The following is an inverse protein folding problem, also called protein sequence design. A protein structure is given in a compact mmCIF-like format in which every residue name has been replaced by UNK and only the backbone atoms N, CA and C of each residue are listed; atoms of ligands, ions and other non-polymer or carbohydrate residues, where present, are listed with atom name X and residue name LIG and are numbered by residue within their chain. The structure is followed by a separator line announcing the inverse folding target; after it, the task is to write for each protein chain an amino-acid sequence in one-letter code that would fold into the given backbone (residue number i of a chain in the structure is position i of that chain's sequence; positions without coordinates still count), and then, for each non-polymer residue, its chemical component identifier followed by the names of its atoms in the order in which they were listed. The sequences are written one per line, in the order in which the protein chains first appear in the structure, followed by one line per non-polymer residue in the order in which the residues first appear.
data_IF_828514382486
#
_entry.id   IF_828514382486
#
_cell.length_a   1.000
_cell.length_b   1.000
_cell.length_c   1.000
_cell.angle_alpha   90.00
_cell.angle_beta   90.00
_cell.angle_gamma   90.00
#
_symmetry.space_group_name_H-M   'P 1'
#
loop_
_entity.id
_entity.type
_entity.pdbx_description
1 polymer ?
#
# COMPACT_ATOMS: atom_id res chain seq x y z
N UNK A 1 -18.76 -7.04 -12.71
CA UNK A 1 -17.41 -5.70 -12.83
C UNK A 1 -16.40 -5.62 -11.71
N UNK A 2 -15.06 -6.46 -12.42
CA UNK A 2 -14.15 -5.73 -12.79
C UNK A 2 -14.17 -3.85 -12.17
N UNK A 3 -14.91 -3.54 -11.36
CA UNK A 3 -14.28 -2.53 -10.23
C UNK A 3 -13.27 -2.32 -9.98
N UNK A 4 -11.82 -2.38 -10.42
CA UNK A 4 -10.34 -1.94 -9.88
C UNK A 4 -11.05 -0.89 -8.67
N UNK A 5 -9.91 -0.52 -8.37
CA UNK A 5 -9.81 0.01 -6.77
C UNK A 5 -9.18 1.69 -7.86
N UNK A 6 -10.15 2.43 -7.59
CA UNK A 6 -9.54 3.97 -7.82
C UNK A 6 -7.93 4.56 -7.43
N UNK A 7 -7.69 4.31 -6.18
CA UNK A 7 -6.46 5.24 -5.25
C UNK A 7 -6.47 3.85 -4.75
N UNK A 8 -4.69 3.35 -4.42
CA UNK A 8 -4.38 2.50 -3.73
C UNK A 8 -3.32 3.04 -2.68
N UNK A 9 -3.66 3.56 -1.87
CA UNK A 9 -2.92 4.20 -0.39
C UNK A 9 -1.65 3.06 -0.10
N UNK A 10 -0.34 3.81 0.20
CA UNK A 10 0.70 2.74 0.62
C UNK A 10 1.28 3.10 1.54
N UNK A 11 1.79 2.71 3.08
CA UNK A 11 2.59 3.02 4.22
C UNK A 11 3.28 2.27 4.22
N UNK A 12 4.29 2.75 4.69
CA UNK A 12 5.36 1.79 5.44
C UNK A 12 5.21 0.95 6.88
N UNK A 13 4.38 1.95 7.26
CA UNK A 13 3.67 1.71 8.19
C UNK A 13 2.67 2.02 9.43
N UNK A 14 1.67 1.34 9.92
CA UNK A 14 0.02 2.01 10.40
C UNK A 14 -0.49 3.19 10.66
N UNK A 15 -0.16 4.41 9.97
CA UNK A 15 -0.61 5.45 10.66
C UNK A 15 -0.02 6.33 9.23
N UNK A 16 0.79 6.41 8.52
CA UNK A 16 1.64 7.06 7.62
C UNK A 16 0.82 7.59 6.30
N UNK A 17 -0.31 6.76 5.58
CA UNK A 17 -1.26 7.54 5.02
C UNK A 17 -1.94 8.38 5.90
N UNK A 18 -2.64 7.56 7.14
CA UNK A 18 -3.77 8.82 7.47
C UNK A 18 -2.92 10.52 7.66
N UNK A 19 -1.55 10.81 8.23
CA UNK A 19 -0.89 11.37 8.34
C UNK A 19 -0.71 12.09 7.34
N UNK A 20 -0.59 11.72 6.32
CA UNK A 20 0.43 12.46 4.92
C UNK A 20 -0.71 12.61 4.11
N UNK A 21 -1.72 12.05 4.18
CA UNK A 21 -2.80 12.07 2.53
C UNK A 21 -4.33 11.42 3.34
N UNK A 22 -4.35 11.43 4.04
CA UNK A 22 -5.74 11.46 4.41
C UNK A 22 -6.94 11.84 4.10
N UNK A 23 -6.56 13.07 4.49
CA UNK A 23 -7.59 14.27 3.57
C UNK A 23 -7.88 14.39 2.35
N UNK A 24 -6.49 14.37 1.64
CA UNK A 24 -6.84 13.82 -0.46
C UNK A 24 -7.49 12.96 -0.46
N UNK A 25 -7.41 11.84 0.53
CA UNK A 25 -8.20 10.47 0.18
C UNK A 25 -9.99 10.78 0.59
N UNK A 26 -10.03 11.35 1.75
CA UNK A 26 -11.38 11.44 1.76
C UNK A 26 -12.05 12.51 0.89
N UNK A 27 -11.37 13.41 0.57
CA UNK A 27 -11.73 13.90 -0.91
C UNK A 27 -11.79 13.55 -1.86
N UNK A 28 -11.44 12.69 -2.18
CA UNK A 28 -11.52 11.70 -3.37
C UNK A 28 -12.69 10.53 -3.26
N UNK A 29 -12.58 10.03 -2.18
CA UNK A 29 -13.43 9.14 -1.82
C UNK A 29 -15.49 10.00 -1.87
N UNK A 30 -15.20 11.68 -1.12
CA UNK A 30 -16.42 12.01 -1.51
C UNK A 30 -16.82 12.90 -2.92
N UNK A 31 -15.32 12.53 -3.71
CA UNK A 31 -16.11 12.45 -5.38
C UNK A 31 -16.86 11.24 -5.64
N UNK A 32 -16.97 9.67 -5.13
CA UNK A 32 -16.86 8.71 -5.28
C UNK A 32 -16.23 7.90 -5.76
N UNK A 33 -14.87 7.86 -5.54
CA UNK A 33 -13.88 7.64 -5.89
C UNK A 33 -13.29 6.02 -4.59
N UNK A 34 -13.55 5.03 -5.56
CA UNK A 34 -12.75 3.82 -4.59
C UNK A 34 -11.43 3.93 -4.22
N UNK A 35 -11.02 4.04 -2.50
CA UNK A 35 -9.62 3.58 -2.36
C UNK A 35 -9.56 2.51 -1.06
N UNK A 36 -8.24 1.78 -1.43
CA UNK A 36 -8.22 0.95 -0.64
C UNK A 36 -6.60 1.15 -0.43
N UNK A 37 -6.19 0.76 1.28
CA UNK A 37 -5.09 0.68 2.11
C UNK A 37 -4.33 -0.05 2.08
N UNK A 38 -2.95 -0.07 2.21
CA UNK A 38 -2.28 -0.87 2.49
C UNK A 38 -0.91 -1.06 3.40
N UNK A 39 -0.72 -1.43 4.54
CA UNK A 39 0.32 -1.23 5.22
C UNK A 39 1.77 -2.20 4.97
N UNK A 40 2.92 -1.70 4.72
CA UNK A 40 3.92 -2.76 4.36
C UNK A 40 4.39 -3.34 5.82
N UNK A 41 4.64 -2.81 6.59
CA UNK A 41 5.10 -3.56 7.85
C UNK A 41 3.95 -3.50 9.29
N UNK A 42 3.93 -3.97 10.44
CA UNK A 42 2.97 -3.98 11.21
C UNK A 42 2.69 -3.37 12.09
N UNK A 43 4.20 -2.22 11.98
CA UNK A 43 4.68 -1.43 13.01
C UNK A 43 5.17 -1.72 14.64
N UNK A 44 5.58 -3.27 14.28
CA UNK A 44 6.01 -3.68 15.68
C UNK A 44 7.02 -3.20 16.49
N UNK A 45 8.12 -2.93 15.35
CA UNK A 45 8.81 -1.63 16.25
C UNK A 45 8.87 -0.59 16.96
N UNK A 46 7.18 -0.03 17.19
CA UNK A 46 7.35 1.18 17.65
C UNK A 46 6.59 0.76 19.18
N UNK A 47 7.85 1.88 19.79
CA UNK A 47 7.86 2.08 21.52
C UNK A 47 6.60 2.20 22.30
N UNK A 48 5.95 2.21 21.46
CA UNK A 48 4.02 2.48 21.93
C UNK A 48 3.03 1.29 21.46
N UNK A 49 2.52 1.01 21.91
CA UNK A 49 1.25 0.27 22.09
C UNK A 49 1.54 -1.26 20.60
N UNK A 50 0.99 -2.41 20.85
CA UNK A 50 1.55 -3.77 20.27
C UNK A 50 0.89 -3.46 18.80
N UNK A 51 1.63 -4.92 18.16
CA UNK A 51 0.65 -5.21 16.52
C UNK A 51 -0.75 -5.20 16.64
N UNK A 52 -1.80 -5.66 17.65
CA UNK A 52 -2.62 -5.86 17.71
C UNK A 52 -3.47 -4.69 18.36
N UNK A 53 -2.89 -4.09 19.01
CA UNK A 53 -3.79 -2.53 18.96
C UNK A 53 -3.34 -1.76 17.84
N UNK A 54 -2.29 -1.49 17.17
CA UNK A 54 -2.28 -1.35 15.65
C UNK A 54 -3.11 -1.55 14.90
N UNK A 55 -3.18 -3.02 14.88
CA UNK A 55 -4.13 -3.47 13.69
C UNK A 55 -5.76 -3.00 14.05
N UNK A 56 -6.03 -3.09 15.55
CA UNK A 56 -7.85 -2.28 16.19
C UNK A 56 -7.68 -1.11 15.81
N UNK A 57 -6.72 -0.36 15.94
CA UNK A 57 -6.48 1.25 15.23
C UNK A 57 -6.67 1.67 13.86
N UNK A 58 -5.99 0.64 13.16
CA UNK A 58 -5.89 0.85 11.66
C UNK A 58 -7.35 0.39 11.07
N UNK A 59 -7.93 -0.58 11.35
CA UNK A 59 -9.06 -0.99 11.26
C UNK A 59 -10.19 0.14 11.50
N UNK A 60 -10.46 0.88 12.68
CA UNK A 60 -10.90 2.09 13.46
C UNK A 60 -10.72 3.49 12.17
N UNK A 61 -9.31 3.61 11.46
CA UNK A 61 -9.39 4.61 10.43
C UNK A 61 -9.75 4.25 8.99
N UNK A 62 -9.45 2.80 8.89
CA UNK A 62 -10.41 2.76 7.55
C UNK A 62 -11.79 2.95 7.66
N UNK A 63 -12.47 2.77 8.64
CA UNK A 63 -14.00 2.84 8.64
C UNK A 63 -14.00 4.21 9.29
N UNK A 64 -13.64 4.95 9.87
CA UNK A 64 -13.29 6.58 9.54
C UNK A 64 -13.41 7.16 8.43
N UNK A 65 -12.48 6.96 7.33
CA UNK A 65 -11.91 7.44 6.26
C UNK A 65 -12.84 6.89 5.19
N UNK A 66 -13.99 5.81 5.25
CA UNK A 66 -14.73 5.36 4.51
C UNK A 66 -13.72 4.58 2.96
N UNK A 67 -12.70 4.17 3.42
CA UNK A 67 -12.20 3.49 2.45
C UNK A 67 -12.82 1.86 2.50
N UNK A 68 -12.46 1.24 0.93
CA UNK A 68 -13.23 -0.12 0.66
C UNK A 68 -12.67 -1.17 1.37
N UNK A 69 -10.94 -1.73 1.57
CA UNK A 69 -10.34 -2.43 2.24
C UNK A 69 -9.13 -1.65 2.73
N UNK A 70 -8.55 -2.38 3.70
CA UNK A 70 -6.95 -1.99 4.30
C UNK A 70 -6.47 -3.45 4.66
N UNK A 71 -5.66 -3.99 3.98
CA UNK A 71 -4.48 -4.98 4.07
C UNK A 71 -2.74 -4.86 4.92
N UNK A 72 -2.14 -5.37 5.38
CA UNK A 72 -0.84 -5.58 5.82
C UNK A 72 -0.29 -6.60 5.42
N UNK A 73 1.06 -6.20 4.79
CA UNK A 73 1.86 -7.42 3.98
C UNK A 73 2.54 -7.90 5.25
N UNK A 74 3.03 -7.32 6.48
CA UNK A 74 3.41 -7.99 7.63
C UNK A 74 4.84 -8.36 7.08
N UNK A 75 5.58 -6.91 5.99
CA UNK A 75 6.85 -7.28 6.54
C UNK A 75 7.65 -6.66 7.52
N UNK A 76 9.19 -7.27 7.45
CA UNK A 76 9.49 -6.81 8.84
C UNK A 76 10.02 -5.17 9.06
N UNK A 77 9.18 -4.66 10.05
CA UNK A 77 9.49 -3.15 10.01
C UNK A 77 11.27 -3.33 10.94
N UNK A 78 11.42 -1.74 10.57
CA UNK A 78 12.56 -1.24 10.30
C UNK A 78 14.10 -2.09 9.69
N UNK A 79 13.61 -3.13 8.79
CA UNK A 79 14.08 -3.94 7.89
C UNK A 79 13.58 -3.86 6.40
N UNK A 80 12.63 -2.78 6.09
CA UNK A 80 12.22 -3.34 4.73
C UNK A 80 13.56 -3.42 3.08
N UNK A 81 12.90 -4.18 2.83
CA UNK A 81 13.83 -4.71 1.73
C UNK A 81 13.13 -4.48 0.39
N UNK A 82 13.95 -3.97 -0.53
CA UNK A 82 13.61 -3.85 -1.95
C UNK A 82 13.80 -5.15 -2.40
N UNK A 83 13.27 -6.56 -1.86
CA UNK A 83 13.63 -7.83 -2.79
C UNK A 83 12.79 -8.06 -3.80
N UNK A 84 13.10 -9.30 -4.20
CA UNK A 84 12.25 -10.19 -5.37
C UNK A 84 10.84 -10.72 -3.98
N UNK A 85 11.53 -11.05 -3.30
CA UNK A 85 9.88 -11.89 -2.45
C UNK A 85 9.09 -10.30 -2.00
N UNK A 86 9.90 -9.18 -1.52
CA UNK A 86 8.89 -7.91 -0.88
C UNK A 86 8.41 -7.56 -2.42
N UNK A 87 9.05 -7.77 -3.44
CA UNK A 87 8.11 -7.00 -4.31
C UNK A 87 7.06 -8.07 -4.91
N UNK A 88 6.74 -9.63 -4.85
CA UNK A 88 6.34 -9.92 -5.52
C UNK A 88 4.58 -10.60 -4.56
N UNK A 89 5.11 -9.91 -3.46
CA UNK A 89 3.65 -9.85 -2.53
C UNK A 89 3.05 -8.54 -2.38
N UNK A 90 3.81 -7.55 -3.30
CA UNK A 90 3.45 -6.10 -3.43
C UNK A 90 2.39 -6.46 -4.47
N UNK A 91 3.38 -7.23 -5.84
CA UNK A 91 3.16 -7.30 -7.24
C UNK A 91 1.38 -8.16 -7.38
N UNK A 92 1.25 -9.20 -6.24
CA UNK A 92 -0.07 -10.01 -5.70
C UNK A 92 -0.93 -8.64 -5.44
N UNK A 93 -0.78 -7.66 -4.77
CA UNK A 93 -2.00 -6.82 -4.20
C UNK A 93 -2.18 -6.25 -5.09
N UNK A 94 -0.95 -5.06 -6.27
CA UNK A 94 -1.42 -4.70 -7.03
C UNK A 94 -2.36 -4.78 -7.95
N UNK A 95 -1.81 -5.97 -8.62
CA UNK A 95 -2.70 -7.11 -9.83
C UNK A 95 -4.17 -7.40 -9.40
N UNK A 96 -4.64 -7.76 -8.38
CA UNK A 96 -5.79 -7.72 -7.25
C UNK A 96 -6.10 -6.28 -7.95
N UNK A 97 -5.89 -5.41 -7.04
CA UNK A 97 -6.50 -4.29 -6.90
C UNK A 97 -6.58 -3.21 -8.20
N UNK A 98 -5.62 -3.70 -9.14
CA UNK A 98 -5.92 -3.02 -10.64
C UNK A 98 -5.77 -1.32 -10.20
N UNK A 99 -5.16 -0.47 -9.54
CA UNK A 99 -5.19 0.84 -8.85
C UNK A 99 -4.59 1.39 -9.98
N UNK A 100 -5.38 3.00 -10.69
CA UNK A 100 -5.50 3.61 -10.98
C UNK A 100 -4.15 4.65 -11.12
N UNK A 101 -4.59 4.91 -9.33
CA UNK A 101 -3.30 6.11 -9.17
C UNK A 101 -2.64 4.83 -7.64
N UNK A 102 -1.26 5.43 -8.01
CA UNK A 102 -0.70 4.44 -6.45
C UNK A 102 -0.20 5.96 -5.65
N UNK A 103 -0.42 5.85 -4.32
CA UNK A 103 0.52 6.70 -3.81
C UNK A 103 1.01 6.39 -2.42
N UNK A 104 2.12 6.12 -2.40
CA UNK A 104 3.09 6.19 -1.67
C UNK A 104 3.79 7.19 -0.32
N UNK A 105 4.88 6.50 0.13
CA UNK A 105 5.83 7.68 1.09
C UNK A 105 6.72 8.14 -0.12
N UNK A 106 7.51 9.48 0.64
CA UNK A 106 8.40 10.12 -0.67
C UNK A 106 9.42 9.02 -0.49
N UNK A 107 10.64 9.55 -1.78
CA UNK A 107 11.97 8.78 -1.88
C UNK A 107 12.96 9.53 -0.30
N UNK A 108 12.57 10.36 0.03
CA UNK A 108 13.43 10.67 0.79
C UNK A 108 12.80 11.27 2.06
N UNK A 109 13.18 11.02 2.91
CA UNK A 109 12.72 11.32 4.49
C UNK A 109 13.74 11.12 5.46
N UNK A 110 13.32 11.63 6.49
CA UNK A 110 13.96 11.32 8.18
C UNK A 110 13.77 9.70 8.69
N UNK A 111 12.88 8.88 7.82
CA UNK A 111 12.76 7.58 8.38
C UNK A 111 13.12 6.64 7.13
N UNK A 112 14.28 6.02 7.47
CA UNK A 112 14.43 5.11 6.05
C UNK A 112 14.16 3.92 5.41
N UNK A 113 12.89 3.52 6.10
CA UNK A 113 11.48 2.51 5.96
C UNK A 113 10.89 3.44 4.83
N UNK A 114 10.69 4.24 4.97
CA UNK A 114 9.64 5.56 4.18
C UNK A 114 10.46 5.38 2.80
N UNK A 115 11.46 5.88 2.46
CA UNK A 115 12.73 5.58 1.18
C UNK A 115 12.71 4.48 0.75
N UNK A 116 12.57 3.33 1.82
CA UNK A 116 12.87 1.66 1.32
C UNK A 116 11.56 1.30 0.48
N UNK A 117 10.57 2.03 1.46
CA UNK A 117 8.66 1.75 0.83
C UNK A 117 8.37 1.94 -0.60
N UNK A 118 9.07 3.53 -0.50
CA UNK A 118 9.02 4.43 -2.01
C UNK A 118 9.52 3.12 -2.66
N UNK A 119 11.11 3.14 -2.96
CA UNK A 119 11.67 2.52 -4.02
C UNK A 119 11.31 0.68 -4.21
N UNK A 120 10.79 0.11 -2.91
CA UNK A 120 10.08 -1.03 -3.17
C UNK A 120 8.44 -1.14 -3.88
N UNK A 121 7.67 0.25 -3.61
CA UNK A 121 6.41 0.21 -4.74
C UNK A 121 6.41 0.56 -6.02
N UNK A 122 7.77 1.71 -6.33
CA UNK A 122 7.80 1.98 -7.74
C UNK A 122 8.62 1.14 -8.38
N UNK A 123 9.24 -0.12 -7.80
CA UNK A 123 9.55 -1.17 -8.89
C UNK A 123 8.85 -2.14 -8.57
N UNK A 124 7.80 -2.50 -8.04
CA UNK A 124 6.84 -3.50 -8.03
C UNK A 124 5.96 -2.88 -8.92
N UNK A 125 4.98 -1.76 -8.98
CA UNK A 125 4.34 -1.04 -9.72
C UNK A 125 4.64 -1.13 -11.19
N UNK A 126 5.92 -1.44 -11.53
CA UNK A 126 6.64 -1.41 -12.85
C UNK A 126 6.55 -2.73 -13.51
N UNK A 127 7.33 -3.54 -12.42
CA UNK A 127 7.05 -5.08 -12.67
C UNK A 127 5.64 -5.70 -12.82
N UNK A 128 4.49 -5.26 -11.71
CA UNK A 128 3.26 -6.14 -12.05
C UNK A 128 3.09 -5.70 -13.67
N UNK A 129 3.19 -4.99 -14.18
CA UNK A 129 3.02 -4.41 -15.73
C UNK A 129 3.81 -6.07 -16.92
N UNK A 130 4.57 -6.69 -16.12
CA UNK A 130 5.29 -7.96 -16.81
C UNK A 130 4.20 -8.85 -17.36
N UNK A 131 4.19 -9.01 -18.54
CA UNK A 131 3.16 -10.34 -18.81
C UNK A 131 4.11 -11.73 -18.78
N UNK A 132 5.66 -12.11 -18.23
CA UNK A 132 6.53 -13.10 -18.24
C UNK A 132 6.42 -13.65 -16.39
N UNK A 133 6.06 -12.11 -15.56
CA UNK A 133 6.04 -12.56 -14.16
C UNK A 133 4.94 -12.83 -13.89
N UNK A 134 4.84 -14.49 -13.51
CA UNK A 134 3.51 -14.92 -13.04
C UNK A 134 3.51 -14.75 -11.79
N UNK A 135 2.04 -14.13 -10.93
CA UNK A 135 1.25 -14.01 -9.54
C UNK A 135 0.20 -14.79 -9.74
N UNK A 136 -0.44 -15.12 -8.50
CA UNK A 136 -1.45 -16.00 -8.23
C UNK A 136 -1.44 -15.25 -6.90
N UNK A 137 -3.25 -15.42 -7.04
CA UNK A 137 -3.71 -14.92 -5.38
C UNK A 137 -5.05 -15.59 -5.35
N UNK A 138 -5.21 -16.76 -4.07
CA UNK A 138 -6.34 -17.58 -3.35
C UNK A 138 -6.00 -18.54 -4.83
N UNK A 139 -4.95 -18.91 -5.48
CA UNK A 139 -4.96 -20.19 -6.04
C UNK A 139 -5.15 -19.81 -7.67
N UNK A 140 -5.68 -18.43 -7.90
CA UNK A 140 -6.20 -17.89 -9.27
C UNK A 140 -4.74 -17.03 -9.87
N UNK A 141 -4.29 -17.38 -10.93
CA UNK A 141 -3.09 -16.54 -11.44
C UNK A 141 -4.08 -15.14 -12.13
N UNK A 142 -3.27 -14.37 -11.98
CA UNK A 142 -3.65 -12.78 -12.32
C UNK A 142 -2.82 -12.46 -13.50
N UNK A 143 -3.72 -11.30 -14.07
CA UNK A 143 -3.11 -10.55 -15.17
C UNK A 143 -2.20 -9.97 -14.94
N UNK A 144 -1.65 -9.48 -16.02
CA UNK A 144 -0.64 -8.43 -16.15
C UNK A 144 -1.09 -6.83 -15.49
N UNK A 145 -0.71 -6.11 -14.66
CA UNK A 145 -1.40 -4.80 -14.56
C UNK A 145 -0.10 -3.93 -14.20
N UNK A 146 -0.04 -2.77 -14.65
CA UNK A 146 0.49 -1.47 -14.46
C UNK A 146 -0.18 -0.05 -13.58
N UNK A 147 0.15 -0.35 -12.78
CA UNK A 147 -0.65 1.22 -12.52
C UNK A 147 0.02 2.53 -13.30
N UNK A 148 -1.41 3.70 -13.25
CA UNK A 148 -1.10 4.57 -14.70
C UNK A 148 -0.36 5.54 -14.01
N UNK A 149 -0.17 5.79 -12.82
CA UNK A 149 0.19 7.02 -11.84
C UNK A 149 0.69 6.84 -10.58
N UNK A 150 2.16 7.19 -9.94
CA UNK A 150 2.34 7.10 -8.80
C UNK A 150 2.54 8.32 -8.50
N UNK A 151 2.08 8.67 -6.94
CA UNK A 151 2.24 9.81 -6.62
C UNK A 151 2.96 9.71 -4.87
N UNK A 152 3.50 10.57 -4.32
CA UNK A 152 4.44 10.35 -3.53
C UNK A 152 3.69 11.22 -2.21
N UNK A 153 3.95 11.01 -1.15
CA UNK A 153 3.10 11.84 0.37
C UNK A 153 4.71 12.06 0.85
N UNK A 154 4.75 12.87 1.90
CA UNK A 154 6.09 13.34 2.93
C UNK A 154 5.32 13.46 3.61
N UNK A 155 6.14 12.74 4.94
CA UNK A 155 5.50 12.83 6.82
C UNK A 155 6.35 13.57 7.59
#
# INVERSE_FOLDING_TARGET
MKTGIDILAIGAHPDDIELSCGGTLAKAISQGKSVALLDLTQGEMGTRGTVAIRQKEAQRALKALGAKDRWNLKLRDGHLLNDESSQMRLIEVIRSCRPKLVICNAPTDRHPDHGHASALVVEACFKAGFAKLHSQMDGQAQEPFRPARIMHYIQ
#
